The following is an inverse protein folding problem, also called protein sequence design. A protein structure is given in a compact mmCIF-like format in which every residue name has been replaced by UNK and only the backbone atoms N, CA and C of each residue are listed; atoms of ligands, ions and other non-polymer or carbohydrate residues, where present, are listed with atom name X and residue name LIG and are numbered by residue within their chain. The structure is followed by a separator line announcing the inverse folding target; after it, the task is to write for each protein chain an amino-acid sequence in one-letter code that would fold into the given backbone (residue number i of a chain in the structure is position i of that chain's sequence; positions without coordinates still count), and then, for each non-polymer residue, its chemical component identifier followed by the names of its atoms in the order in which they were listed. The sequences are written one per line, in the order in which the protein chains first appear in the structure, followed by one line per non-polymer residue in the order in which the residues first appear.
data_IF_252416165868
#
_entry.id   IF_252416165868
#
_cell.length_a   1.000
_cell.length_b   1.000
_cell.length_c   1.000
_cell.angle_alpha   90.00
_cell.angle_beta   90.00
_cell.angle_gamma   90.00
#
_symmetry.space_group_name_H-M   'P 1'
#
loop_
_entity.id
_entity.type
_entity.pdbx_description
1 polymer ?
#
# COMPACT_ATOMS: atom_id res chain seq x y z
N UNK A 1 22.25 -13.10 -12.47
CA UNK A 1 21.87 -14.14 -12.48
C UNK A 1 22.90 -15.32 -11.96
N UNK A 2 22.57 -15.61 -10.76
CA UNK A 2 23.16 -17.06 -10.59
C UNK A 2 22.10 -18.15 -10.37
N UNK A 3 22.57 -19.23 -10.29
CA UNK A 3 21.85 -20.45 -10.10
C UNK A 3 20.88 -20.64 -8.71
N UNK A 4 21.49 -19.64 -7.80
CA UNK A 4 20.53 -19.55 -6.72
C UNK A 4 19.57 -18.51 -6.01
N UNK A 5 20.07 -16.78 -6.73
CA UNK A 5 19.10 -15.87 -6.82
C UNK A 5 19.29 -14.98 -8.24
N UNK A 6 18.16 -14.10 -8.58
CA UNK A 6 18.03 -13.01 -9.80
C UNK A 6 18.28 -11.80 -9.34
N UNK A 7 19.13 -10.66 -9.26
CA UNK A 7 19.35 -9.35 -8.98
C UNK A 7 18.47 -8.70 -9.99
N UNK A 8 17.54 -7.94 -9.59
CA UNK A 8 17.68 -5.89 -10.23
C UNK A 8 18.44 -5.20 -9.54
N UNK A 9 19.06 -4.68 -10.19
CA UNK A 9 19.54 -3.24 -9.99
C UNK A 9 19.12 -2.01 -10.27
N UNK A 10 18.90 -0.98 -9.50
CA UNK A 10 18.49 0.45 -9.82
C UNK A 10 19.77 1.30 -9.38
N UNK A 11 19.49 2.64 -9.65
CA UNK A 11 20.20 4.03 -8.99
C UNK A 11 20.18 3.98 -7.25
N UNK A 12 18.90 3.51 -6.93
CA UNK A 12 18.34 3.66 -5.72
C UNK A 12 18.32 2.58 -4.89
N UNK A 13 19.00 1.50 -5.36
CA UNK A 13 19.11 -0.03 -4.01
C UNK A 13 18.47 -1.29 -5.60
N UNK A 14 18.14 -2.40 -4.30
CA UNK A 14 18.62 -4.17 -5.65
C UNK A 14 17.29 -4.88 -4.91
N UNK A 15 16.74 -5.36 -5.68
CA UNK A 15 15.94 -6.30 -5.55
C UNK A 15 16.32 -7.97 -5.53
N UNK A 16 16.75 -8.52 -5.02
CA UNK A 16 16.76 -9.77 -4.71
C UNK A 16 16.19 -10.84 -4.78
N UNK A 17 15.39 -11.95 -5.62
CA UNK A 17 14.65 -12.86 -5.71
C UNK A 17 15.70 -14.04 -5.64
N UNK A 18 15.69 -14.85 -4.14
CA UNK A 18 16.23 -15.80 -3.91
C UNK A 18 14.70 -17.20 -4.13
N UNK A 19 15.86 -18.47 -4.65
CA UNK A 19 14.98 -19.67 -5.46
C UNK A 19 14.65 -20.10 -4.45
N UNK A 20 15.71 -20.54 -3.15
CA UNK A 20 15.76 -21.55 -2.46
C UNK A 20 16.58 -21.06 -1.15
N UNK A 21 15.30 -20.97 -0.15
CA UNK A 21 14.12 -20.97 -0.24
C UNK A 21 13.15 -19.60 -1.13
N UNK A 22 12.49 -20.00 -1.72
CA UNK A 22 11.97 -18.86 -2.04
C UNK A 22 11.24 -17.51 -1.54
N UNK A 23 12.23 -16.52 -2.24
CA UNK A 23 11.97 -15.15 -0.51
C UNK A 23 12.50 -13.91 -2.03
N UNK A 24 11.83 -12.78 -1.57
CA UNK A 24 11.93 -11.63 -2.43
C UNK A 24 13.09 -10.80 -1.28
N UNK A 25 13.83 -10.05 -1.32
CA UNK A 25 14.28 -8.51 -0.63
C UNK A 25 14.88 -7.84 -0.90
N UNK A 26 14.68 -6.51 -0.60
CA UNK A 26 15.03 -5.11 -1.14
C UNK A 26 16.01 -4.66 -0.03
N UNK A 27 16.81 -3.87 -0.75
CA UNK A 27 18.37 -3.49 -0.07
C UNK A 27 17.82 -1.93 -0.65
N UNK A 28 18.80 -1.74 -0.09
CA UNK A 28 19.54 0.38 -0.63
C UNK A 28 20.58 -0.36 -1.30
N UNK A 29 20.85 0.91 -1.72
CA UNK A 29 22.84 1.17 -2.54
C UNK A 29 23.74 0.76 -1.81
N UNK A 30 23.36 0.92 -0.66
CA UNK A 30 24.56 1.00 0.67
C UNK A 30 24.22 -1.16 1.18
N UNK A 31 23.41 -1.55 0.41
CA UNK A 31 23.30 -2.89 0.73
C UNK A 31 22.74 -3.38 2.24
N UNK A 32 22.10 -2.18 2.69
CA UNK A 32 21.41 -2.50 3.94
C UNK A 32 20.15 -3.35 3.29
N UNK A 33 19.39 -3.84 4.15
CA UNK A 33 18.14 -4.63 4.15
C UNK A 33 17.25 -4.01 4.13
N UNK A 34 16.26 -3.82 3.11
CA UNK A 34 14.54 -2.15 3.82
C UNK A 34 13.60 -3.66 4.18
N UNK A 35 13.62 -4.41 3.77
CA UNK A 35 12.51 -5.35 3.38
C UNK A 35 12.83 -6.57 3.08
N UNK A 36 12.04 -7.85 3.29
CA UNK A 36 12.32 -9.02 2.07
C UNK A 36 10.31 -9.52 2.72
N UNK A 37 10.22 -10.00 2.36
CA UNK A 37 8.89 -11.08 2.19
C UNK A 37 8.92 -12.09 2.97
N UNK A 38 8.50 -12.11 4.10
CA UNK A 38 8.75 -13.14 5.32
C UNK A 38 7.05 -14.00 5.19
N UNK A 39 7.35 -15.33 6.09
CA UNK A 39 6.62 -15.98 6.37
C UNK A 39 5.89 -15.57 7.75
N UNK A 40 4.47 -15.61 7.52
CA UNK A 40 3.89 -16.07 9.02
C UNK A 40 4.08 -17.59 9.54
N UNK A 41 5.13 -18.05 10.05
CA UNK A 41 5.07 -18.75 10.67
C UNK A 41 5.76 -19.62 11.81
N UNK A 42 4.94 -19.94 12.62
CA UNK A 42 6.19 -20.05 13.89
C UNK A 42 7.06 -21.18 13.45
N UNK A 43 8.50 -20.81 13.66
CA UNK A 43 9.69 -21.77 13.77
C UNK A 43 9.34 -23.17 14.02
N UNK A 44 8.40 -23.49 15.01
CA UNK A 44 7.68 -24.61 15.95
C UNK A 44 6.91 -25.31 14.82
N UNK A 45 6.06 -25.06 13.85
CA UNK A 45 5.06 -25.52 13.21
C UNK A 45 5.69 -25.70 11.76
N UNK A 46 5.17 -27.29 11.48
CA UNK A 46 5.94 -28.06 10.65
C UNK A 46 5.02 -27.47 9.36
N UNK A 47 4.52 -26.42 9.08
CA UNK A 47 4.45 -25.77 8.04
C UNK A 47 5.32 -24.40 6.96
N UNK A 48 5.96 -25.13 6.09
CA UNK A 48 6.39 -24.72 5.44
C UNK A 48 6.01 -23.05 4.89
N UNK A 49 6.90 -21.81 5.23
CA UNK A 49 6.42 -20.73 5.20
C UNK A 49 6.05 -20.19 3.61
N UNK A 50 5.14 -19.32 3.35
CA UNK A 50 4.53 -19.40 1.86
C UNK A 50 5.03 -17.67 2.12
N UNK A 51 5.47 -16.65 1.13
CA UNK A 51 5.73 -15.36 1.57
C UNK A 51 4.29 -14.78 0.94
N UNK A 52 4.06 -15.75 0.00
CA UNK A 52 2.91 -15.45 -0.98
C UNK A 52 1.69 -16.50 -0.41
N UNK A 53 0.51 -16.63 -0.50
CA UNK A 53 -0.78 -17.22 0.07
C UNK A 53 -1.72 -17.10 -1.00
N UNK A 54 -2.51 -18.08 -1.23
CA UNK A 54 -4.07 -18.02 -1.58
C UNK A 54 -5.15 -18.21 -0.32
N UNK A 55 -5.64 -16.85 -0.07
CA UNK A 55 -7.09 -16.70 0.30
C UNK A 55 -8.16 -17.35 -0.16
N UNK A 56 -9.19 -18.65 0.42
CA UNK A 56 -10.43 -18.93 -0.37
C UNK A 56 -10.98 -18.10 0.25
N UNK A 57 -12.31 -17.56 -0.21
CA UNK A 57 -13.27 -16.88 0.66
C UNK A 57 -14.58 -18.28 0.76
N UNK A 58 -15.13 -18.45 2.11
CA UNK A 58 -15.62 -19.33 2.00
C UNK A 58 -17.39 -18.94 1.37
N UNK A 59 -17.52 -17.74 1.63
CA UNK A 59 -18.94 -17.86 0.83
C UNK A 59 -19.27 -17.74 -0.82
N UNK A 60 -18.10 -17.61 -1.55
CA UNK A 60 -18.12 -17.98 -3.09
C UNK A 60 -16.52 -18.59 -3.52
N UNK A 61 -16.18 -18.99 -2.83
CA UNK A 61 -14.51 -19.97 -3.49
C UNK A 61 -13.90 -19.25 -3.75
N UNK A 62 -13.96 -17.81 -3.82
CA UNK A 62 -13.14 -16.98 -4.81
C UNK A 62 -11.68 -17.48 -4.52
N UNK A 63 -10.41 -17.19 -4.99
CA UNK A 63 -9.42 -17.31 -4.42
C UNK A 63 -8.63 -15.22 -4.20
N UNK A 64 -8.17 -15.11 -3.50
CA UNK A 64 -7.84 -13.77 -2.75
C UNK A 64 -6.35 -14.51 -2.62
N UNK A 65 -5.15 -13.26 -3.02
CA UNK A 65 -4.01 -13.45 -2.53
C UNK A 65 -3.76 -12.20 -1.39
N UNK A 66 -2.65 -13.16 -0.74
CA UNK A 66 -2.01 -12.43 0.41
C UNK A 66 -0.53 -12.70 -0.13
N UNK A 67 0.45 -11.34 0.37
CA UNK A 67 1.42 -11.32 0.30
C UNK A 67 2.02 -10.36 2.17
N UNK A 68 3.12 -11.24 2.04
CA UNK A 68 3.52 -10.58 3.80
C UNK A 68 5.04 -10.00 3.52
N UNK A 69 5.53 -8.95 3.99
CA UNK A 69 6.72 -8.48 4.25
C UNK A 69 7.03 -8.17 5.62
N UNK A 70 8.52 -8.09 6.34
CA UNK A 70 9.00 -8.22 7.39
C UNK A 70 8.94 -6.31 7.48
N UNK A 71 8.61 -6.25 8.90
CA UNK A 71 8.50 -4.82 9.37
C UNK A 71 9.79 -4.99 9.94
N UNK A 72 10.73 -4.04 10.01
CA UNK A 72 11.78 -3.30 11.36
C UNK A 72 10.95 -2.88 12.74
N UNK A 73 11.47 -2.96 13.59
CA UNK A 73 11.06 -2.67 14.47
C UNK A 73 10.51 -0.99 14.84
N UNK A 74 11.44 -0.06 14.69
CA UNK A 74 10.94 1.55 14.17
C UNK A 74 10.23 1.62 13.12
N UNK A 75 10.31 0.76 12.13
CA UNK A 75 9.58 1.38 10.91
C UNK A 75 8.51 2.19 11.02
N UNK A 76 8.33 3.06 10.28
CA UNK A 76 6.76 4.13 9.86
C UNK A 76 6.58 3.85 8.61
N UNK A 77 5.13 4.06 8.82
CA UNK A 77 4.27 3.61 7.30
C UNK A 77 3.19 4.78 7.01
N UNK A 78 3.57 5.15 5.75
CA UNK A 78 2.44 6.53 5.52
C UNK A 78 2.11 6.01 4.29
N UNK A 79 0.87 7.07 4.12
CA UNK A 79 0.28 6.61 2.83
C UNK A 79 -1.17 6.02 2.83
N UNK A 80 -1.77 5.41 2.06
CA UNK A 80 -3.17 4.84 2.23
C UNK A 80 -4.39 5.89 1.95
N UNK A 81 -4.11 6.58 1.09
CA UNK A 81 -5.03 7.39 0.45
C UNK A 81 -5.89 8.80 1.62
N UNK A 82 -6.94 9.10 1.65
CA UNK A 82 -7.48 9.98 2.79
C UNK A 82 -8.45 9.10 3.53
N UNK A 83 -7.38 9.05 5.36
CA UNK A 83 -8.45 8.68 6.09
C UNK A 83 -8.31 9.35 7.95
N UNK A 84 -8.86 8.94 8.20
CA UNK A 84 -8.66 9.87 9.67
C UNK A 84 -8.65 9.21 10.92
N UNK A 85 -7.29 8.25 10.81
CA UNK A 85 -6.52 7.98 11.21
C UNK A 85 -5.08 8.04 11.60
N UNK A 86 -4.19 8.20 12.40
CA UNK A 86 -3.08 8.46 12.37
C UNK A 86 -2.11 8.42 10.94
N UNK A 87 -1.17 9.41 11.01
CA UNK A 87 -0.45 9.52 10.17
C UNK A 87 0.36 8.28 10.12
N UNK A 88 1.34 7.86 11.08
CA UNK A 88 2.00 6.84 10.89
C UNK A 88 0.63 5.41 10.84
N UNK A 89 0.83 4.51 9.97
CA UNK A 89 -0.16 3.63 10.18
C UNK A 89 0.47 2.21 10.77
N UNK A 90 1.78 2.55 11.55
CA UNK A 90 1.92 1.01 11.53
C UNK A 90 1.01 0.98 12.80
N UNK A 91 0.68 -0.67 13.18
CA UNK A 91 0.00 -1.37 14.19
C UNK A 91 -1.68 -0.95 13.40
N UNK A 92 -1.73 -0.10 12.79
CA UNK A 92 -3.20 -0.40 11.74
C UNK A 92 -3.92 -1.09 11.01
N UNK A 93 -4.97 -1.57 11.00
CA UNK A 93 -5.46 -2.07 9.81
C UNK A 93 -6.29 -1.21 8.23
N UNK A 94 -5.99 -1.53 7.49
CA UNK A 94 -6.82 0.02 6.38
C UNK A 94 -7.06 -1.00 5.39
N UNK A 95 -8.63 -0.49 5.56
CA UNK A 95 -9.06 -1.68 4.09
C UNK A 95 -8.86 -0.09 2.78
N UNK A 96 -8.30 -0.30 1.32
CA UNK A 96 -8.13 0.37 0.66
C UNK A 96 -10.13 -0.11 0.01
N UNK A 97 -10.56 1.09 -0.36
CA UNK A 97 -12.02 0.64 -1.14
C UNK A 97 -13.02 2.22 -0.78
N UNK A 98 -13.42 2.53 -1.61
CA UNK A 98 -14.11 3.84 -1.87
C UNK A 98 -15.61 3.17 -1.36
N UNK A 99 -16.03 3.99 -0.23
CA UNK A 99 -17.37 3.58 0.59
C UNK A 99 -18.00 4.88 1.17
N UNK A 100 -19.06 5.20 0.50
CA UNK A 100 -19.70 6.28 1.50
C UNK A 100 -19.36 6.10 3.15
N UNK A 101 -19.29 7.29 3.41
CA UNK A 101 -19.12 7.06 5.06
C UNK A 101 -19.92 8.26 5.77
N UNK A 102 -20.88 8.08 6.58
CA UNK A 102 -20.93 9.19 7.19
C UNK A 102 -20.46 9.32 8.74
N UNK A 103 -19.55 10.64 8.90
CA UNK A 103 -18.89 11.38 9.45
C UNK A 103 -17.11 10.28 9.59
N UNK A 104 -16.37 10.98 10.86
CA UNK A 104 -15.21 10.30 10.93
C UNK A 104 -14.84 9.27 11.80
N UNK A 105 -16.01 8.45 12.28
CA UNK A 105 -15.60 7.91 13.23
C UNK A 105 -15.99 6.23 12.85
N UNK A 106 -15.55 6.03 11.52
CA UNK A 106 -15.56 4.63 10.78
C UNK A 106 -14.15 4.21 9.44
N UNK A 107 -13.86 2.98 8.98
CA UNK A 107 -12.88 3.00 8.87
C UNK A 107 -12.96 3.61 6.93
N UNK A 108 -14.75 4.05 6.66
CA UNK A 108 -14.98 4.65 4.97
C UNK A 108 -13.96 5.65 4.25
N UNK A 109 -13.63 5.54 3.55
CA UNK A 109 -12.99 6.69 2.89
C UNK A 109 -12.91 7.25 1.09
N UNK A 110 -13.10 7.73 0.75
CA UNK A 110 -13.65 8.37 -0.53
C UNK A 110 -12.71 8.33 -0.99
N UNK A 111 -11.04 8.33 -1.23
CA UNK A 111 -10.08 8.10 -1.54
C UNK A 111 -9.30 7.33 -1.30
N UNK A 112 -9.51 6.06 -1.33
CA UNK A 112 -8.43 5.01 -1.31
C UNK A 112 -7.34 5.35 -2.68
N UNK A 113 -6.42 5.10 -1.66
CA UNK A 113 -4.87 4.72 -2.94
C UNK A 113 -3.86 3.42 -2.17
N UNK A 114 -3.89 2.84 -2.86
CA UNK A 114 -3.43 1.50 -2.35
C UNK A 114 -1.64 1.35 -2.53
N UNK A 115 -1.11 2.49 -1.94
CA UNK A 115 0.04 3.20 -1.69
C UNK A 115 0.75 3.58 -0.32
N UNK A 116 2.02 2.87 -0.43
CA UNK A 116 2.49 3.35 1.10
C UNK A 116 3.77 3.24 0.82
N UNK A 117 4.41 4.45 1.55
CA UNK A 117 5.99 4.57 2.14
C UNK A 117 6.04 4.63 3.42
N UNK A 118 8.17 3.44 3.45
CA UNK A 118 8.34 3.73 4.76
C UNK A 118 9.72 4.26 4.78
N UNK A 119 9.66 4.90 6.34
CA UNK A 119 10.75 5.07 6.67
C UNK A 119 12.15 5.02 6.25
N UNK A 120 11.95 3.17 5.58
CA UNK A 120 13.18 2.43 5.33
C UNK A 120 13.67 2.86 3.92
N UNK A 121 12.94 3.73 3.33
CA UNK A 121 13.54 3.53 2.22
C UNK A 121 12.82 2.87 0.88
N UNK A 122 11.29 2.84 1.69
CA UNK A 122 10.79 2.03 -0.05
C UNK A 122 9.26 2.22 0.24
N UNK A 123 9.13 2.35 -0.79
CA UNK A 123 7.28 2.27 -1.56
C UNK A 123 6.76 0.93 -1.53
N UNK A 124 5.31 0.80 -1.98
CA UNK A 124 4.80 -0.14 -2.28
C UNK A 124 3.38 0.15 -3.10
N UNK A 125 3.19 -0.15 -4.18
CA UNK A 125 1.98 0.57 -4.55
C UNK A 125 1.32 -1.14 -5.23
N UNK A 126 -0.08 -1.27 -5.13
CA UNK A 126 -0.75 -2.04 -5.49
C UNK A 126 -2.05 -2.33 -6.56
N UNK A 127 -1.36 -2.15 -7.75
CA UNK A 127 -2.20 -1.92 -9.22
C UNK A 127 -3.49 -2.94 -8.87
N UNK A 128 -4.63 -2.25 -8.67
CA UNK A 128 -5.95 -3.07 -8.80
C UNK A 128 -7.03 -2.24 -8.83
N UNK A 129 -8.33 -2.72 -9.04
CA UNK A 129 -9.18 -1.93 -8.67
C UNK A 129 -10.49 -2.91 -7.76
N UNK A 130 -10.06 -4.20 -7.40
CA UNK A 130 -10.82 -4.39 -6.11
C UNK A 130 -10.49 -3.81 -4.87
N UNK A 131 -10.59 -4.56 -4.08
CA UNK A 131 -10.68 -3.83 -2.08
C UNK A 131 -9.54 -4.82 -2.28
N UNK A 132 -8.15 -3.64 -1.49
CA UNK A 132 -7.24 -4.00 -1.11
C UNK A 132 -7.01 -3.54 0.43
N UNK A 133 -6.13 -4.56 0.88
CA UNK A 133 -5.98 -4.30 2.53
C UNK A 133 -4.84 -4.54 3.42
N UNK A 134 -4.28 -3.59 3.93
CA UNK A 134 -3.19 -3.23 4.36
C UNK A 134 -3.34 -4.05 5.97
N UNK A 135 -2.60 -4.65 6.70
CA UNK A 135 -2.09 -4.90 8.05
C UNK A 135 -0.69 -4.75 8.37
N UNK A 136 -0.45 -3.55 9.15
CA UNK A 136 0.81 -2.82 9.39
C UNK A 136 1.21 -3.07 10.86
N UNK A 137 1.10 -5.04 10.91
CA UNK A 137 1.59 -4.98 11.95
C UNK A 137 0.61 -4.82 13.35
N UNK A 138 -1.14 -5.00 12.54
CA UNK A 138 -1.70 -4.96 13.85
C UNK A 138 -1.86 -6.34 14.67
N UNK A 139 -2.29 -7.30 13.89
CA UNK A 139 -2.45 -8.38 14.29
C UNK A 139 -0.54 -9.19 14.37
N UNK A 140 0.14 -9.20 13.42
CA UNK A 140 1.61 -9.49 14.31
C UNK A 140 2.44 -8.39 13.94
N UNK A 141 2.80 -8.13 14.89
CA UNK A 141 3.52 -6.56 14.88
C UNK A 141 5.34 -6.77 14.35
N UNK A 142 5.61 -7.69 13.96
CA UNK A 142 6.67 -7.84 12.98
C UNK A 142 6.23 -8.10 11.22
N UNK A 143 5.00 -7.78 11.18
CA UNK A 143 4.50 -7.83 9.44
C UNK A 143 3.31 -7.04 8.53
N UNK A 144 4.14 -6.56 7.76
CA UNK A 144 3.46 -6.29 6.75
C UNK A 144 2.74 -6.97 5.83
N UNK A 145 1.44 -7.19 6.18
CA UNK A 145 0.22 -8.08 4.90
C UNK A 145 -0.62 -7.30 4.36
N UNK A 146 -0.08 -7.58 3.12
CA UNK A 146 -1.17 -6.90 1.81
C UNK A 146 -1.97 -7.88 1.62
N UNK A 147 -3.13 -7.94 1.57
CA UNK A 147 -4.40 -8.83 0.95
C UNK A 147 -5.19 -7.87 -0.24
N UNK A 148 -4.87 -8.68 -1.63
CA UNK A 148 -5.53 -8.14 -2.63
C UNK A 148 -7.20 -9.06 -2.49
N UNK A 149 -8.14 -7.95 -3.06
CA UNK A 149 -9.34 -8.73 -3.49
C UNK A 149 -9.64 -9.37 -4.67
N UNK A 150 -8.09 -9.57 -5.51
CA UNK A 150 -7.83 -10.11 -6.82
C UNK A 150 -7.21 -11.05 -6.94
N UNK A 151 -7.88 -12.06 -7.93
CA UNK A 151 -6.98 -13.48 -7.64
C UNK A 151 -5.36 -13.45 -8.10
N UNK A 152 -4.96 -12.03 -8.52
CA UNK A 152 -3.16 -11.86 -8.67
C UNK A 152 -3.35 -10.66 -7.63
N UNK A 153 -1.27 -10.03 -7.85
CA UNK A 153 -1.22 -9.25 -7.36
C UNK A 153 0.21 -8.77 -8.46
N UNK A 154 -0.41 -7.53 -8.89
CA UNK A 154 0.31 -6.59 -9.19
C UNK A 154 1.04 -5.59 -8.69
N UNK A 155 2.26 -5.52 -7.81
CA UNK A 155 2.69 -4.84 -7.09
C UNK A 155 4.35 -4.02 -7.81
N UNK A 156 4.08 -3.08 -7.02
CA UNK A 156 5.20 -1.74 -8.29
C UNK A 156 5.97 -1.33 -6.96
N UNK A 157 7.32 -1.84 -6.74
CA UNK A 157 7.97 -1.31 -5.83
C UNK A 157 8.87 -0.43 -6.25
N UNK A 158 8.82 0.79 -5.01
CA UNK A 158 9.84 1.82 -5.27
C UNK A 158 11.05 1.79 -4.27
N UNK A 159 12.03 2.31 -4.76
CA UNK A 159 13.12 2.55 -3.58
C UNK A 159 13.77 3.64 -3.71
N UNK A 160 14.37 4.55 -2.92
CA UNK A 160 15.23 5.77 -2.51
C UNK A 160 14.43 6.45 -0.77
N UNK A 161 14.55 7.82 -1.40
CA UNK A 161 14.39 8.37 -0.21
C UNK A 161 12.73 8.70 -0.05
N UNK A 162 11.89 9.60 0.73
CA UNK A 162 10.52 9.72 0.24
C UNK A 162 10.22 10.42 -0.90
N UNK A 163 10.88 11.44 -1.50
CA UNK A 163 10.79 12.39 -2.93
C UNK A 163 11.24 11.76 -3.57
N UNK A 164 11.80 10.41 -3.24
CA UNK A 164 12.16 10.25 -4.84
C UNK A 164 10.89 8.98 -5.32
N UNK A 165 10.71 8.17 -4.12
CA UNK A 165 9.72 7.30 -3.90
C UNK A 165 8.28 8.15 -4.73
N UNK A 166 8.02 8.94 -3.92
CA UNK A 166 6.57 9.98 -4.28
C UNK A 166 6.81 10.17 -5.93
N UNK A 167 8.11 10.66 -6.58
CA UNK A 167 8.30 11.23 -7.77
C UNK A 167 7.85 10.31 -8.87
N UNK A 168 8.86 8.83 -8.55
CA UNK A 168 8.58 7.49 -9.27
C UNK A 168 6.96 7.20 -9.29
N UNK A 169 6.33 7.10 -8.28
CA UNK A 169 5.24 6.37 -8.30
C UNK A 169 3.99 7.81 -8.90
N UNK A 170 4.25 9.37 -8.45
CA UNK A 170 3.64 10.08 -9.59
C UNK A 170 3.90 10.35 -11.05
N UNK A 171 5.15 9.55 -11.47
CA UNK A 171 5.39 9.52 -13.47
C UNK A 171 4.50 8.44 -13.60
N UNK A 172 4.90 7.14 -12.65
CA UNK A 172 3.63 5.90 -13.05
C UNK A 172 2.10 6.41 -12.88
N UNK A 173 1.61 6.92 -12.17
CA UNK A 173 0.38 7.53 -11.61
C UNK A 173 -0.67 8.90 -12.52
N UNK A 174 0.43 9.68 -12.45
CA UNK A 174 0.33 11.00 -13.02
C UNK A 174 0.50 11.41 -12.08
N UNK A 175 0.99 13.17 -12.62
CA UNK A 175 1.49 14.05 -11.72
C UNK A 175 0.25 14.85 -12.02
N UNK A 176 -0.43 15.40 -10.18
CA UNK A 176 -1.26 16.70 -10.08
C UNK A 176 -0.66 17.93 -10.91
N UNK A 177 -1.47 18.23 -11.20
CA UNK A 177 -0.88 19.71 -11.90
C UNK A 177 -0.82 20.76 -10.99
N UNK A 178 -0.23 22.06 -10.83
CA UNK A 178 -0.05 22.95 -10.20
C UNK A 178 -2.03 23.71 -9.91
N UNK A 179 -2.53 24.19 -9.23
CA UNK A 179 -3.77 24.86 -9.27
C UNK A 179 -3.29 26.28 -9.58
N UNK A 180 -4.06 26.69 -9.73
CA UNK A 180 -4.17 28.47 -9.64
C UNK A 180 -4.42 28.70 -8.47
N UNK A 181 -3.59 29.97 -8.12
CA UNK A 181 -3.84 30.12 -6.75
C UNK A 181 -5.52 30.81 -6.66
N UNK A 182 -6.32 31.15 -6.86
CA UNK A 182 -7.62 31.72 -6.96
C UNK A 182 -8.57 30.30 -6.59
N UNK A 183 -8.12 28.62 -6.66
CA UNK A 183 -8.51 27.89 -6.43
C UNK A 183 -8.32 27.24 -5.00
N UNK A 184 -7.65 27.75 -4.40
CA UNK A 184 -7.11 27.94 -2.53
C UNK A 184 -8.22 28.94 -2.03
N UNK A 185 -9.10 29.73 -2.54
CA UNK A 185 -9.89 30.77 -1.82
C UNK A 185 -11.23 29.43 -1.33
N UNK A 186 -12.26 30.70 -1.25
CA UNK A 186 -13.48 30.15 -0.08
C UNK A 186 -14.31 29.69 -1.42
N UNK A 187 -14.59 28.38 -1.29
CA UNK A 187 -15.89 27.74 -2.36
C UNK A 187 -16.95 27.72 -1.57
N UNK A 188 -17.79 28.73 -2.02
CA UNK A 188 -19.82 28.34 -1.42
C UNK A 188 -20.13 27.36 -1.70
N UNK A 189 -20.87 26.49 -1.26
CA UNK A 189 -21.57 24.95 -1.36
C UNK A 189 -22.56 24.64 -0.34
N UNK A 190 -23.80 24.27 -0.85
CA UNK A 190 -24.63 23.39 -0.49
C UNK A 190 -24.63 21.88 -0.23
N UNK A 191 -25.11 21.16 0.85
CA UNK A 191 -24.77 19.67 1.18
C UNK A 191 -25.85 18.77 -0.17
N UNK A 192 -26.61 19.50 -1.07
CA UNK A 192 -26.93 19.16 -1.96
C UNK A 192 -27.74 19.92 -2.64
N UNK A 193 -27.90 19.70 -4.21
CA UNK A 193 -28.70 20.52 -5.34
C UNK A 193 -29.56 19.77 -6.17
N UNK A 194 -30.84 19.97 -6.02
CA UNK A 194 -31.52 19.46 -7.09
C UNK A 194 -31.96 20.11 -8.56
N UNK A 195 -31.81 21.21 -8.61
CA UNK A 195 -31.94 21.56 -9.88
C UNK A 195 -30.94 22.49 -10.22
N UNK A 196 -30.94 22.78 -11.45
CA UNK A 196 -30.00 24.11 -11.67
C UNK A 196 -30.47 25.53 -11.42
N UNK A 197 -31.77 25.40 -11.33
CA UNK A 197 -32.04 26.52 -10.30
C UNK A 197 -31.42 27.46 -9.24
N UNK A 198 -31.41 25.73 -8.19
CA UNK A 198 -30.57 25.70 -7.33
C UNK A 198 -28.98 26.64 -7.25
N UNK A 199 -28.48 25.74 -8.22
CA UNK A 199 -27.12 26.31 -8.24
C UNK A 199 -26.96 27.62 -8.31
N UNK A 200 -27.55 27.89 -9.51
CA UNK A 200 -27.65 29.69 -10.05
C UNK A 200 -27.78 30.55 -7.99
N UNK A 201 -28.96 29.72 -7.83
CA UNK A 201 -29.69 31.01 -6.12
C UNK A 201 -28.72 30.81 -5.14
N UNK A 202 -27.12 30.01 -5.57
CA UNK A 202 -26.48 29.78 -4.81
C UNK A 202 -25.25 30.53 -5.35
N UNK A 203 -24.71 30.18 -6.32
CA UNK A 203 -23.25 30.97 -6.67
C UNK A 203 -23.43 32.26 -7.28
#
# INVERSE_FOLDING_TARGET
LTDQAIFYTSAFGQVRIIKQPWHIELYDTAGHLLTRTQNIGDPNTFITPIPFSFVRRASDLSRRIAATFQLQHDEKLFGCGESFTGLNKRGQHVVEFARDGMGTQNEYMYKPIPFFLSNNGYGMFVHTSAPVTFDFGRYYDAHNVIYSGDESLDLFVFLGEPKDILSEYTALTGRSPVPPLWSFGFWMSRITYFSEREVRDVA
#
